data_IF_111207005137
#
_entry.id   IF_111207005137
#
_cell.length_a   1.000
_cell.length_b   1.000
_cell.length_c   1.000
_cell.angle_alpha   90.00
_cell.angle_beta   90.00
_cell.angle_gamma   90.00
#
_symmetry.space_group_name_H-M   'P 1'
#
loop_
_entity.id
_entity.type
_entity.pdbx_description
1 polymer ?
#
# COMPACT_ATOMS: atom_id res chain seq x y z
N UNK A 1 -9.66 10.64 24.89
CA UNK A 1 -10.51 11.11 23.99
C UNK A 1 -10.78 10.16 22.90
N UNK A 2 -10.67 9.16 22.93
CA UNK A 2 -10.54 7.90 21.97
C UNK A 2 -12.03 7.43 22.08
N UNK A 3 -12.73 7.05 22.68
CA UNK A 3 -14.06 6.30 22.81
C UNK A 3 -14.92 6.59 21.85
N UNK A 4 -15.20 7.87 21.49
CA UNK A 4 -16.14 8.70 21.06
C UNK A 4 -16.30 8.04 19.14
N UNK A 5 -14.76 7.72 19.18
CA UNK A 5 -13.95 7.61 17.40
C UNK A 5 -14.78 5.64 17.12
N UNK A 6 -14.72 5.14 18.24
CA UNK A 6 -14.69 3.48 18.37
C UNK A 6 -16.73 3.52 18.66
N UNK A 7 -17.41 4.15 18.82
CA UNK A 7 -18.50 3.88 19.35
C UNK A 7 -19.45 4.18 17.97
N UNK A 8 -19.24 5.18 17.20
CA UNK A 8 -19.47 5.50 15.97
C UNK A 8 -19.54 4.45 14.73
N UNK A 9 -17.84 4.04 14.28
CA UNK A 9 -18.17 3.18 13.49
C UNK A 9 -18.75 1.97 14.39
N UNK A 10 -18.68 1.65 15.26
CA UNK A 10 -19.64 0.40 15.79
C UNK A 10 -21.25 0.41 15.01
N UNK A 11 -21.97 1.52 15.79
CA UNK A 11 -23.37 1.83 14.82
C UNK A 11 -23.39 1.48 13.63
N UNK A 12 -22.30 2.00 12.41
CA UNK A 12 -22.27 2.20 11.30
C UNK A 12 -22.19 0.93 10.75
N UNK A 13 -20.89 0.18 11.65
CA UNK A 13 -20.96 -1.24 10.28
C UNK A 13 -21.95 -2.37 11.26
N UNK A 14 -22.90 -1.94 11.92
CA UNK A 14 -24.02 -3.03 12.56
C UNK A 14 -24.87 -2.70 11.71
N UNK A 15 -25.34 -2.04 10.76
CA UNK A 15 -26.23 -0.74 10.32
C UNK A 15 -25.59 -1.30 8.86
N UNK A 16 -24.95 -1.50 8.21
CA UNK A 16 -23.83 -1.79 7.37
C UNK A 16 -24.52 -3.49 7.10
N UNK A 17 -24.25 -4.27 8.19
CA UNK A 17 -24.03 -5.62 8.62
C UNK A 17 -25.54 -6.01 8.24
N UNK A 18 -26.67 -5.47 8.43
CA UNK A 18 -28.03 -5.24 8.17
C UNK A 18 -28.34 -4.89 7.09
N UNK A 19 -27.50 -4.42 5.98
CA UNK A 19 -27.88 -4.14 4.41
C UNK A 19 -28.30 -2.91 4.49
N UNK A 20 -28.04 -1.81 5.31
CA UNK A 20 -28.23 -0.69 4.73
C UNK A 20 -27.91 0.31 4.27
N UNK A 21 -28.45 0.54 3.04
CA UNK A 21 -27.22 1.22 1.75
C UNK A 21 -26.80 2.74 2.36
N UNK A 22 -27.70 3.46 3.57
CA UNK A 22 -27.16 4.25 3.51
C UNK A 22 -26.10 4.23 4.91
N UNK A 23 -26.10 3.42 5.68
CA UNK A 23 -24.94 3.15 6.24
C UNK A 23 -23.59 2.79 5.00
N UNK A 24 -23.55 1.82 4.40
CA UNK A 24 -22.70 1.40 3.44
C UNK A 24 -21.95 2.64 3.10
N UNK A 25 -23.25 3.68 2.11
CA UNK A 25 -22.46 4.68 1.20
C UNK A 25 -21.86 5.62 2.57
N UNK A 26 -22.04 5.80 4.04
CA UNK A 26 -20.96 6.84 4.61
C UNK A 26 -19.50 5.65 5.12
N UNK A 27 -19.58 4.74 5.17
CA UNK A 27 -18.54 3.71 5.60
C UNK A 27 -17.64 3.63 4.56
N UNK A 28 -18.27 3.85 3.16
CA UNK A 28 -17.10 4.10 2.02
C UNK A 28 -16.84 5.55 1.97
N UNK A 29 -17.93 6.89 2.07
CA UNK A 29 -17.10 7.72 1.96
C UNK A 29 -16.10 8.24 3.08
N UNK A 30 -16.66 7.51 4.51
CA UNK A 30 -15.03 7.34 5.31
C UNK A 30 -13.91 6.89 5.67
N UNK A 31 -13.53 5.67 4.48
CA UNK A 31 -12.50 5.15 4.22
C UNK A 31 -11.84 5.57 3.40
N UNK A 32 -12.95 5.70 1.93
CA UNK A 32 -12.13 5.49 0.47
C UNK A 32 -11.20 6.22 0.31
N UNK A 33 -10.89 7.60 0.67
CA UNK A 33 -9.87 8.42 0.51
C UNK A 33 -8.60 7.65 1.00
N UNK A 34 -8.52 7.53 1.94
CA UNK A 34 -7.68 6.21 2.63
C UNK A 34 -7.10 5.34 1.55
N UNK A 35 -8.37 4.21 1.50
CA UNK A 35 -8.21 3.16 1.21
C UNK A 35 -7.24 3.26 -0.69
N UNK A 36 -7.85 4.48 -1.19
CA UNK A 36 -7.59 4.94 -2.81
C UNK A 36 -5.99 5.07 -2.69
N UNK A 37 -5.94 6.03 -1.78
CA UNK A 37 -4.32 6.56 -1.52
C UNK A 37 -2.88 5.79 -1.49
N UNK A 38 -3.67 4.24 -0.53
CA UNK A 38 -2.87 2.80 -0.73
C UNK A 38 -2.85 2.29 -2.28
N UNK A 39 -4.18 2.29 -2.67
CA UNK A 39 -3.82 1.83 -4.04
C UNK A 39 -3.29 2.72 -4.74
N UNK A 40 -3.26 3.43 -5.27
CA UNK A 40 -2.68 4.50 -6.00
C UNK A 40 -1.14 4.44 -5.77
N UNK A 41 -0.71 4.23 -4.76
CA UNK A 41 0.91 4.14 -4.15
C UNK A 41 1.23 2.72 -4.99
N UNK A 42 0.38 1.94 -5.31
CA UNK A 42 0.71 0.44 -5.86
C UNK A 42 1.01 0.47 -7.16
N UNK A 43 -0.18 1.07 -7.81
CA UNK A 43 -0.36 0.65 -9.08
C UNK A 43 0.07 1.58 -10.06
N UNK A 44 0.19 3.11 -9.50
CA UNK A 44 0.85 4.43 -10.14
C UNK A 44 -0.63 5.04 -11.57
N UNK A 45 -1.47 4.31 -11.21
CA UNK A 45 -2.52 3.97 -11.97
C UNK A 45 -3.78 4.26 -11.55
N UNK A 46 -4.86 5.73 -12.06
CA UNK A 46 -5.90 5.89 -11.17
C UNK A 46 -7.16 4.82 -11.84
N UNK A 47 -6.83 4.19 -13.10
CA UNK A 47 -8.41 3.42 -13.36
C UNK A 47 -8.16 2.52 -12.23
N UNK A 48 -6.71 1.74 -12.32
CA UNK A 48 -6.24 0.30 -11.41
C UNK A 48 -6.55 0.89 -10.20
N UNK A 49 -6.24 1.98 -9.68
CA UNK A 49 -6.70 2.16 -7.87
C UNK A 49 -8.27 2.24 -7.78
N UNK A 50 -8.97 2.84 -8.72
CA UNK A 50 -10.39 2.87 -8.62
C UNK A 50 -11.18 1.75 -8.92
N UNK A 51 -10.47 0.87 -9.46
CA UNK A 51 -11.04 -0.56 -9.49
C UNK A 51 -11.20 -1.13 -8.08
N UNK A 52 -9.69 -1.52 -7.84
CA UNK A 52 -8.70 -2.14 -6.53
C UNK A 52 -10.03 -1.67 -5.84
N UNK A 53 -9.97 -0.07 -6.06
CA UNK A 53 -11.02 0.49 -4.39
C UNK A 53 -12.56 -0.38 -4.65
N UNK A 54 -13.24 -0.21 -5.93
CA UNK A 54 -14.39 -0.86 -5.92
C UNK A 54 -14.56 -2.04 -4.75
N UNK A 55 -13.74 -2.62 -5.67
CA UNK A 55 -13.56 -4.40 -5.57
C UNK A 55 -13.38 -4.53 -3.97
N UNK A 56 -12.30 -3.92 -3.42
CA UNK A 56 -11.93 -4.31 -2.00
C UNK A 56 -13.83 -3.59 -1.63
N UNK A 57 -14.16 -2.79 -1.41
CA UNK A 57 -15.35 -2.27 -0.63
C UNK A 57 -16.79 -3.68 -0.92
N UNK A 58 -16.58 -4.18 -2.12
CA UNK A 58 -17.67 -5.14 -2.90
C UNK A 58 -17.19 -6.08 -1.62
N UNK A 59 -16.01 -6.37 -1.49
CA UNK A 59 -15.63 -7.61 -0.86
C UNK A 59 -15.90 -7.59 0.96
N UNK A 60 -15.85 -6.25 1.07
CA UNK A 60 -15.85 -5.79 2.57
C UNK A 60 -17.75 -5.75 2.66
N UNK A 61 -18.27 -5.67 1.98
CA UNK A 61 -19.86 -5.66 2.32
C UNK A 61 -20.12 -6.72 2.41
N UNK A 62 -19.43 -7.74 1.39
CA UNK A 62 -19.92 -9.48 1.44
C UNK A 62 -19.36 -9.92 2.64
N UNK A 63 -18.49 -9.77 3.34
CA UNK A 63 -17.82 -10.63 4.29
C UNK A 63 -18.11 -9.58 5.57
N UNK A 64 -18.41 -8.60 5.62
CA UNK A 64 -18.46 -7.81 6.76
C UNK A 64 -19.58 -8.70 8.09
N UNK A 65 -20.65 -9.84 7.65
CA UNK A 65 -20.92 -10.28 8.80
C UNK A 65 -19.65 -11.31 9.42
N UNK A 66 -18.57 -11.82 8.57
CA UNK A 66 -17.80 -12.71 9.18
C UNK A 66 -16.87 -11.82 9.94
N UNK A 67 -16.75 -10.01 10.22
CA UNK A 67 -15.74 -9.47 11.14
C UNK A 67 -15.98 -9.86 12.53
N UNK A 68 -15.44 -10.29 13.40
CA UNK A 68 -15.04 -10.67 14.90
C UNK A 68 -15.12 -9.34 15.67
N UNK A 69 -14.72 -8.13 15.16
CA UNK A 69 -14.66 -7.10 16.16
C UNK A 69 -14.61 -5.84 15.04
N UNK A 70 -15.66 -5.18 15.51
CA UNK A 70 -15.57 -3.78 14.93
C UNK A 70 -14.32 -3.09 15.17
N UNK A 71 -13.59 -2.99 16.18
CA UNK A 71 -12.37 -2.25 16.18
C UNK A 71 -11.17 -2.71 15.42
N UNK A 72 -11.29 -4.18 15.11
CA UNK A 72 -10.62 -4.46 13.91
C UNK A 72 -10.49 -4.20 12.73
N UNK A 73 -11.84 -3.43 12.54
CA UNK A 73 -12.43 -3.20 11.04
C UNK A 73 -11.31 -2.10 10.14
N UNK A 74 -10.32 -1.11 10.73
CA UNK A 74 -10.01 -0.29 10.00
C UNK A 74 -8.41 -1.22 9.40
N UNK A 75 -8.25 -2.16 10.19
CA UNK A 75 -7.00 -3.22 9.65
C UNK A 75 -7.38 -4.06 8.77
N UNK A 76 -8.70 -4.48 8.74
CA UNK A 76 -9.04 -5.77 7.90
C UNK A 76 -9.46 -4.68 6.88
N UNK A 77 -10.05 -4.44 6.69
CA UNK A 77 -10.09 -3.61 5.56
C UNK A 77 -9.22 -3.14 4.48
N UNK A 78 -8.22 -2.56 5.36
CA UNK A 78 -6.64 -2.21 5.06
C UNK A 78 -5.82 -3.34 4.47
N UNK A 79 -6.10 -4.52 5.37
CA UNK A 79 -5.58 -5.64 4.55
C UNK A 79 -6.29 -6.30 3.46
N UNK A 80 -7.53 -6.05 3.07
CA UNK A 80 -8.27 -6.55 1.69
C UNK A 80 -7.84 -5.76 0.77
N UNK A 81 -7.61 -4.42 0.73
CA UNK A 81 -7.05 -3.41 -0.15
C UNK A 81 -5.73 -4.01 -0.63
N UNK A 82 -4.72 -4.04 -0.41
CA UNK A 82 -3.55 -4.19 -0.07
C UNK A 82 -3.57 -6.01 -0.71
N UNK A 83 -4.15 -6.97 -0.43
CA UNK A 83 -4.16 -8.22 -0.73
C UNK A 83 -4.24 -8.06 -2.79
N UNK A 84 -5.46 -7.14 -2.80
CA UNK A 84 -5.76 -6.77 -4.08
C UNK A 84 -4.79 -5.92 -4.74
N UNK A 85 -4.09 -5.21 -4.48
CA UNK A 85 -3.06 -4.24 -5.00
C UNK A 85 -1.69 -5.53 -5.23
N UNK A 86 -1.68 -6.56 -4.11
CA UNK A 86 -0.73 -7.41 -4.68
C UNK A 86 -0.96 -8.60 -5.48
N UNK A 87 -2.02 -8.99 -5.45
CA UNK A 87 -3.09 -9.79 -6.63
C UNK A 87 -2.66 -8.86 -8.10
N UNK A 88 -2.90 -7.13 -7.93
CA UNK A 88 -2.48 -6.80 -9.90
C UNK A 88 -1.01 -6.68 -9.64
N UNK A 89 -0.48 -6.28 -9.01
CA UNK A 89 1.28 -6.40 -9.15
C UNK A 89 1.50 -8.12 -9.49
N UNK A 90 1.00 -8.97 -8.81
CA UNK A 90 1.53 -10.27 -9.48
C UNK A 90 0.82 -10.56 -10.63
N UNK A 91 -0.27 -10.08 -11.09
CA UNK A 91 -0.71 -10.12 -12.57
C UNK A 91 0.49 -9.36 -13.60
N UNK A 92 0.93 -8.65 -13.66
CA UNK A 92 1.80 -8.16 -13.95
C UNK A 92 3.62 -9.01 -13.61
N UNK A 93 3.40 -10.12 -14.24
CA UNK A 93 4.86 -10.75 -13.71
C UNK A 93 6.15 -10.17 -14.11
N UNK A 94 6.05 -9.76 -15.10
CA UNK A 94 7.17 -8.54 -15.78
C UNK A 94 7.77 -7.75 -15.03
N UNK A 95 6.82 -7.66 -14.20
CA UNK A 95 7.54 -6.13 -12.94
C UNK A 95 9.12 -6.88 -12.27
N UNK A 96 8.98 -7.74 -12.36
CA UNK A 96 10.26 -8.59 -11.53
C UNK A 96 11.19 -8.78 -12.32
N UNK A 97 10.89 -9.20 -13.50
CA UNK A 97 11.53 -9.89 -14.76
C UNK A 97 13.10 -8.96 -15.46
N UNK A 98 12.86 -7.34 -15.01
CA UNK A 98 12.85 -6.19 -15.98
C UNK A 98 14.48 -5.83 -15.03
N UNK A 99 14.63 -6.37 -14.27
CA UNK A 99 16.09 -5.49 -13.17
C UNK A 99 16.81 -6.72 -13.60
N UNK A 100 18.04 -6.02 -14.64
CA UNK A 100 19.47 -6.08 -14.98
C UNK A 100 19.88 -6.95 -13.44
N UNK A 101 20.79 -7.95 -13.77
CA UNK A 101 21.14 -8.39 -13.00
C UNK A 101 22.37 -7.78 -12.44
N UNK A 102 22.67 -6.98 -12.72
CA UNK A 102 24.11 -6.25 -13.07
C UNK A 102 24.67 -5.45 -12.30
N UNK A 103 23.65 -4.96 -11.10
CA UNK A 103 23.96 -3.68 -10.15
C UNK A 103 24.68 -4.67 -8.99
N UNK A 104 26.00 -4.10 -8.35
CA UNK A 104 26.88 -4.84 -7.68
C UNK A 104 25.80 -4.90 -6.05
N UNK A 105 25.83 -6.09 -5.52
CA UNK A 105 25.85 -6.37 -4.00
C UNK A 105 26.27 -5.36 -3.29
N UNK A 106 25.96 -3.93 -3.06
CA UNK A 106 26.32 -3.15 -2.13
C UNK A 106 25.66 -3.85 -0.22
N UNK A 107 25.74 -4.82 0.25
CA UNK A 107 24.99 -4.88 1.33
C UNK A 107 25.51 -4.45 2.78
N UNK A 108 26.15 -3.17 2.44
CA UNK A 108 26.57 -2.83 3.88
C UNK A 108 26.18 -1.71 3.90
N UNK A 109 24.82 -1.04 3.58
CA UNK A 109 24.72 0.80 4.16
C UNK A 109 23.16 0.50 4.31
N UNK A 110 22.33 0.35 5.38
CA UNK A 110 21.09 0.48 6.05
C UNK A 110 21.25 2.43 5.18
N UNK A 111 20.34 2.14 4.01
CA UNK A 111 20.20 3.43 2.84
C UNK A 111 18.82 3.76 3.93
N UNK A 112 19.27 4.45 4.98
CA UNK A 112 18.04 5.37 5.71
C UNK A 112 17.25 6.66 4.54
N UNK A 113 16.03 6.66 4.57
CA UNK A 113 15.22 7.22 3.95
C UNK A 113 15.44 8.52 4.71
N UNK A 114 16.17 9.72 3.77
CA UNK A 114 16.21 11.33 4.21
C UNK A 114 14.81 11.68 4.33
N UNK A 115 13.94 11.54 5.58
CA UNK A 115 12.64 11.98 5.85
C UNK A 115 12.49 13.63 5.99
N UNK A 116 13.41 14.22 5.80
CA UNK A 116 13.45 15.66 5.68
C UNK A 116 12.72 16.06 4.06
N UNK A 117 12.29 15.37 3.54
CA UNK A 117 11.52 15.87 2.20
C UNK A 117 10.20 16.10 2.67
N UNK A 118 9.83 17.39 1.60
CA UNK A 118 8.06 17.70 1.89
C UNK A 118 7.73 15.67 1.14
N UNK A 119 6.78 15.72 1.68
CA UNK A 119 5.49 14.33 1.66
C UNK A 119 5.22 14.00 0.13
N UNK A 120 4.87 15.54 -0.43
CA UNK A 120 4.04 15.43 -1.58
C UNK A 120 5.52 15.27 -2.64
N UNK A 121 6.42 15.76 -2.65
CA UNK A 121 7.85 15.56 -3.49
C UNK A 121 8.11 13.80 -3.10
N UNK A 122 8.07 13.24 -1.89
CA UNK A 122 8.37 12.08 -1.86
C UNK A 122 7.16 10.77 -2.44
N UNK A 123 5.66 11.45 -2.27
CA UNK A 123 5.19 10.74 -3.23
C UNK A 123 5.01 10.69 -4.41
N UNK A 124 5.40 11.79 -5.22
CA UNK A 124 5.63 11.53 -6.82
C UNK A 124 7.01 10.86 -7.50
N UNK A 125 7.99 11.38 -6.04
CA UNK A 125 9.20 10.20 -6.60
C UNK A 125 9.40 8.91 -6.52
N UNK A 126 7.98 8.51 -5.76
CA UNK A 126 7.76 7.01 -5.66
C UNK A 126 6.96 6.32 -6.63
N UNK A 127 5.89 7.49 -7.17
CA UNK A 127 5.28 6.92 -8.31
C UNK A 127 6.49 6.43 -9.37
N UNK A 128 7.40 7.26 -9.43
CA UNK A 128 8.64 6.85 -10.97
C UNK A 128 9.74 5.68 -10.77
N UNK A 129 9.33 5.03 -9.22
CA UNK A 129 9.80 3.73 -9.23
C UNK A 129 9.79 2.79 -10.40
N UNK A 130 10.43 1.84 -10.30
CA UNK A 130 10.32 0.41 -11.12
C UNK A 130 8.78 0.05 -10.03
N UNK A 131 8.26 -0.87 -10.92
CA UNK A 131 6.49 -1.47 -10.26
C UNK A 131 7.30 -2.37 -9.13
N UNK A 132 8.00 -3.11 -9.08
CA UNK A 132 8.51 -4.05 -8.10
C UNK A 132 9.43 -3.30 -7.10
N UNK A 133 10.13 -2.74 -7.23
CA UNK A 133 10.79 -1.92 -6.08
C UNK A 133 10.20 -0.91 -5.22
N UNK A 134 9.20 -0.26 -6.00
CA UNK A 134 7.82 0.53 -5.93
C UNK A 134 6.59 -0.42 -4.73
N UNK A 135 6.24 -1.36 -5.03
CA UNK A 135 5.74 -2.47 -4.55
C UNK A 135 6.26 -3.17 -2.86
N UNK A 136 7.63 -3.17 -2.99
CA UNK A 136 8.12 -3.42 -2.02
C UNK A 136 8.38 -2.37 -1.05
N UNK A 137 8.53 -1.01 -1.28
CA UNK A 137 9.08 0.08 -0.53
C UNK A 137 7.74 0.59 0.06
N UNK A 138 6.60 0.53 -0.25
CA UNK A 138 5.13 0.91 -0.36
C UNK A 138 4.88 -0.43 0.85
N UNK A 139 4.80 -1.68 0.81
CA UNK A 139 4.85 -2.61 1.93
C UNK A 139 5.75 -2.61 2.88
N UNK A 140 7.01 -2.31 2.58
CA UNK A 140 7.83 -1.86 3.70
C UNK A 140 7.73 -0.74 4.38
N UNK A 141 8.02 0.41 3.88
CA UNK A 141 8.20 1.53 4.47
C UNK A 141 6.87 2.25 4.83
N UNK A 142 5.93 1.89 4.35
CA UNK A 142 4.74 3.24 4.28
C UNK A 142 3.57 1.83 5.12
N UNK A 143 3.49 0.85 4.99
CA UNK A 143 2.77 -0.76 4.84
C UNK A 143 3.41 -1.09 6.67
N UNK A 144 4.31 -1.11 6.98
CA UNK A 144 5.03 -1.98 7.71
C UNK A 144 5.21 -3.41 8.42
N UNK A 145 4.99 -3.66 6.93
CA UNK A 145 5.73 -5.41 6.40
C UNK A 145 7.31 -6.03 6.82
N UNK A 146 7.20 -6.72 7.41
CA UNK A 146 8.96 -7.10 7.17
C UNK A 146 8.53 -7.79 5.71
N UNK A 147 10.66 -7.89 5.83
CA UNK A 147 11.04 -8.19 4.45
C UNK A 147 10.38 -9.88 4.30
N UNK A 148 10.26 -10.54 4.97
CA UNK A 148 10.18 -12.20 4.52
C UNK A 148 8.77 -12.33 4.12
N UNK A 149 7.86 -11.59 5.18
CA UNK A 149 6.17 -11.40 4.76
C UNK A 149 5.55 -10.87 3.22
N UNK A 150 6.74 -9.45 2.75
CA UNK A 150 6.45 -9.11 1.51
C UNK A 150 6.93 -10.03 0.66
N UNK A 151 7.96 -11.01 0.91
CA UNK A 151 8.48 -11.77 0.05
C UNK A 151 7.66 -13.28 0.03
N UNK A 152 7.12 -13.82 0.59
CA UNK A 152 5.67 -14.33 0.83
C UNK A 152 4.74 -14.27 -0.10
N UNK A 153 4.00 -13.05 0.08
CA UNK A 153 2.70 -12.38 -0.39
C UNK A 153 3.28 -11.76 -1.85
N UNK A 154 4.93 -11.55 -2.77
CA UNK A 154 4.72 -11.56 -3.82
C UNK A 154 5.30 -12.55 -4.52
N UNK A 155 5.37 -14.15 -3.92
CA UNK A 155 6.03 -14.41 -4.68
C UNK A 155 7.31 -14.71 -5.18
N UNK A 156 8.51 -13.82 -4.46
CA UNK A 156 10.02 -14.12 -4.65
C UNK A 156 10.66 -14.22 -3.17
N UNK A 157 12.01 -14.06 -3.57
CA UNK A 157 13.06 -14.61 -2.24
C UNK A 157 13.42 -13.14 -1.20
N UNK A 158 13.18 -13.69 -0.62
CA UNK A 158 13.64 -12.70 1.09
C UNK A 158 15.03 -11.45 0.42
N UNK A 159 15.65 -12.42 -0.57
CA UNK A 159 17.28 -11.30 -1.03
C UNK A 159 17.03 -11.02 -1.84
N UNK A 160 15.85 -11.49 -3.03
CA UNK A 160 15.07 -10.47 -3.75
C UNK A 160 14.56 -9.59 -3.38
N UNK A 161 13.90 -9.45 -2.78
CA UNK A 161 12.80 -8.56 -1.66
C UNK A 161 13.79 -7.43 -0.86
N UNK A 162 14.62 -7.77 -0.19
CA UNK A 162 16.04 -6.82 -0.11
C UNK A 162 16.05 -6.25 -0.78
N UNK A 163 16.99 -6.70 -1.97
CA UNK A 163 17.56 -6.16 -3.16
C UNK A 163 16.85 -5.04 -3.80
N UNK A 164 15.26 -5.40 -3.93
CA UNK A 164 14.46 -4.16 -4.87
C UNK A 164 14.04 -3.50 -3.87
N UNK A 165 13.82 -3.67 -2.33
CA UNK A 165 13.82 -2.42 -1.30
C UNK A 165 15.05 -1.81 -1.47
N UNK A 166 16.79 -2.04 -1.64
CA UNK A 166 17.83 -1.20 -1.53
C UNK A 166 18.01 -0.58 -2.60
N UNK A 167 17.21 -0.90 -4.01
CA UNK A 167 17.44 -0.25 -4.98
C UNK A 167 16.49 0.87 -5.01
N UNK A 168 15.72 0.55 -4.58
CA UNK A 168 14.08 1.49 -4.84
C UNK A 168 14.74 2.64 -3.71
N UNK A 169 15.18 2.58 -2.64
CA UNK A 169 15.87 3.53 -1.58
C UNK A 169 16.53 4.31 -2.45
N UNK A 170 17.84 4.04 -3.15
CA UNK A 170 18.45 4.65 -3.61
C UNK A 170 18.69 5.38 -4.68
N UNK A 171 17.43 4.78 -5.63
CA UNK A 171 17.31 5.45 -6.68
C UNK A 171 16.21 6.84 -6.40
N UNK A 172 15.36 6.47 -5.10
CA UNK A 172 14.50 7.77 -3.97
C UNK A 172 15.52 8.93 -3.65
N UNK A 173 16.55 8.64 -3.09
CA UNK A 173 17.42 9.05 -2.29
C UNK A 173 18.10 9.84 -3.68
N UNK A 174 18.39 9.27 -4.66
CA UNK A 174 19.08 9.80 -5.86
C UNK A 174 18.04 11.65 -6.64
N UNK A 175 17.39 10.64 -6.80
CA UNK A 175 16.44 11.94 -7.39
C UNK A 175 15.87 12.62 -6.50
N UNK A 176 15.73 12.06 -4.95
CA UNK A 176 15.68 13.99 -3.90
C UNK A 176 16.61 14.86 -4.07
N UNK A 177 17.89 14.15 -4.20
CA UNK A 177 19.42 15.30 -4.42
C UNK A 177 18.86 16.21 -5.80
N UNK A 178 18.28 15.54 -6.82
CA UNK A 178 18.24 16.36 -7.79
C UNK A 178 16.97 17.38 -7.46
N UNK A 179 16.01 17.37 -6.96
CA UNK A 179 15.32 18.06 -7.00
C UNK A 179 15.49 19.07 -5.62
N UNK A 180 16.21 18.73 -4.81
CA UNK A 180 16.94 19.82 -4.28
C UNK A 180 17.93 21.11 -4.56
N UNK A 181 18.66 20.33 -5.84
CA UNK A 181 19.55 20.68 -6.26
C UNK A 181 19.19 22.01 -7.54
N UNK A 182 17.60 22.34 -7.81
CA UNK A 182 17.26 23.00 -8.79
C UNK A 182 16.56 23.90 -8.48
N UNK A 183 16.52 23.76 -7.09
CA UNK A 183 15.87 25.01 -6.22
C UNK A 183 16.34 26.00 -6.02
#
# INVERSE_FOLDING_TARGET
>A
MNSDYTDIDSDLIERCMNGETKAQFMLFRKYSKTMYNIAIRFTNNRMDAEDILQESFITVFEKLPELHSVTSFPSWLKRIVVNRCIDQVRKNKLIFDDLDDNMPEDHDNEDELDIYADPVVVHNLIKNLPGGGRAVLVLHALEGYKHREIAEMLGISESTCKTQYHRAIKLLNRNLKQEINVK
#
